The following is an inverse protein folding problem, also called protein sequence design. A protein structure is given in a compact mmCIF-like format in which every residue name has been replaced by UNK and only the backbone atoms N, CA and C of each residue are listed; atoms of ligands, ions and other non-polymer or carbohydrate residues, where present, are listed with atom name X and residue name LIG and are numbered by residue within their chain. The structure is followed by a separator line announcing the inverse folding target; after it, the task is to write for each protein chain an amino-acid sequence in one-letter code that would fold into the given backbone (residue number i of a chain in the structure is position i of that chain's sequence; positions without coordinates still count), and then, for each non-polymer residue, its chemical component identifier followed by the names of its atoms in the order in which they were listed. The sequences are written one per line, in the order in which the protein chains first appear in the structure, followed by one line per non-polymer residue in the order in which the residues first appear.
data_IF_436461792333
#
_entry.id   IF_436461792333
#
_cell.length_a   1.000
_cell.length_b   1.000
_cell.length_c   1.000
_cell.angle_alpha   90.00
_cell.angle_beta   90.00
_cell.angle_gamma   90.00
#
_symmetry.space_group_name_H-M   'P 1'
#
loop_
_entity.id
_entity.type
_entity.pdbx_description
1 polymer ?
#
# COMPACT_ATOMS: atom_id res chain seq x y z
N UNK A 1 -40.18 19.69 29.85
CA UNK A 1 -39.87 18.08 28.94
C UNK A 1 -39.88 18.55 27.54
N UNK A 2 -38.86 18.70 27.19
CA UNK A 2 -38.84 18.63 25.38
C UNK A 2 -38.79 17.15 24.45
N UNK A 3 -40.03 17.20 23.95
CA UNK A 3 -40.44 16.09 23.10
C UNK A 3 -39.06 16.43 22.04
N UNK A 4 -38.03 15.28 22.29
CA UNK A 4 -37.59 15.00 21.01
C UNK A 4 -38.23 14.73 19.38
N UNK A 5 -38.45 15.38 18.62
CA UNK A 5 -39.38 15.29 17.35
C UNK A 5 -38.49 13.84 16.72
N UNK A 6 -38.80 12.34 16.82
CA UNK A 6 -38.34 11.88 16.01
C UNK A 6 -39.01 12.04 14.50
N UNK A 7 -37.79 12.28 13.85
CA UNK A 7 -37.73 12.30 12.02
C UNK A 7 -38.49 10.83 11.59
N UNK A 8 -39.30 11.37 10.97
CA UNK A 8 -40.34 10.50 9.92
C UNK A 8 -39.15 9.42 9.39
N UNK A 9 -38.94 7.89 9.91
CA UNK A 9 -38.38 7.05 9.51
C UNK A 9 -38.46 7.18 6.91
N UNK A 10 -39.23 7.63 6.63
CA UNK A 10 -39.45 8.03 5.08
C UNK A 10 -37.96 8.96 4.85
N UNK A 11 -38.30 10.37 5.94
CA UNK A 11 -36.81 11.08 5.72
C UNK A 11 -35.81 10.91 5.83
N UNK A 12 -35.76 10.00 6.96
CA UNK A 12 -34.35 8.95 7.16
C UNK A 12 -33.71 8.21 6.43
N UNK A 13 -34.94 7.67 5.25
CA UNK A 13 -34.62 7.16 4.16
C UNK A 13 -33.93 7.49 2.93
N UNK A 14 -34.69 8.96 2.93
CA UNK A 14 -35.06 9.64 1.41
C UNK A 14 -33.29 10.01 2.05
N UNK A 15 -32.65 10.41 3.11
CA UNK A 15 -31.76 11.39 3.50
C UNK A 15 -30.26 10.20 3.04
N UNK A 16 -30.66 9.18 3.76
CA UNK A 16 -29.37 8.14 3.39
C UNK A 16 -29.23 7.64 1.88
N UNK A 17 -29.81 7.67 1.16
CA UNK A 17 -29.90 7.00 -0.04
C UNK A 17 -29.55 8.36 -0.82
N UNK A 18 -30.04 9.19 -0.95
CA UNK A 18 -29.07 10.83 -1.58
C UNK A 18 -27.91 10.74 -0.72
N UNK A 19 -27.14 10.76 0.26
CA UNK A 19 -25.66 10.63 1.06
C UNK A 19 -25.28 9.69 0.28
N UNK A 20 -25.82 8.30 0.13
CA UNK A 20 -25.07 6.91 -0.62
C UNK A 20 -24.62 7.41 -2.21
N UNK A 21 -25.99 8.23 -2.85
CA UNK A 21 -25.29 8.23 -4.06
C UNK A 21 -24.64 9.47 -4.35
N UNK A 22 -24.54 10.61 -3.62
CA UNK A 22 -23.44 11.19 -3.50
C UNK A 22 -22.20 11.06 -3.59
N UNK A 23 -22.07 9.71 -2.25
CA UNK A 23 -20.88 9.47 -1.99
C UNK A 23 -19.90 8.50 -3.08
N UNK A 24 -20.99 7.84 -3.60
CA UNK A 24 -20.58 7.45 -5.09
C UNK A 24 -20.48 7.51 -6.07
N UNK A 25 -20.88 8.96 -6.40
CA UNK A 25 -20.78 9.59 -7.40
C UNK A 25 -19.07 10.26 -7.01
N UNK A 26 -18.82 10.96 -5.76
CA UNK A 26 -17.46 11.48 -5.19
C UNK A 26 -16.36 10.25 -5.43
N UNK A 27 -16.75 9.42 -5.09
CA UNK A 27 -15.97 8.08 -4.75
C UNK A 27 -15.23 7.97 -6.68
N UNK A 28 -16.12 7.74 -7.34
CA UNK A 28 -16.13 7.60 -8.69
C UNK A 28 -15.35 8.64 -9.51
N UNK A 29 -15.59 9.84 -9.26
CA UNK A 29 -14.82 11.01 -9.62
C UNK A 29 -13.31 11.16 -8.72
N UNK A 30 -12.93 10.42 -7.60
CA UNK A 30 -11.46 10.49 -6.82
C UNK A 30 -10.85 9.04 -7.89
N UNK A 31 -11.37 7.99 -8.06
CA UNK A 31 -11.10 6.89 -8.69
C UNK A 31 -10.57 7.89 -9.87
N UNK A 32 -11.25 8.23 -10.97
CA UNK A 32 -11.23 8.82 -12.25
C UNK A 32 -9.88 9.62 -12.08
N UNK A 33 -9.74 10.41 -11.19
CA UNK A 33 -8.53 11.22 -10.88
C UNK A 33 -7.07 10.50 -10.30
N UNK A 34 -7.29 9.62 -9.70
CA UNK A 34 -6.20 8.33 -9.59
C UNK A 34 -5.77 7.73 -10.44
N UNK A 35 -6.71 7.22 -11.56
CA UNK A 35 -6.34 6.33 -13.15
C UNK A 35 -5.76 7.35 -13.89
N UNK A 36 -6.16 8.91 -13.93
CA UNK A 36 -5.73 9.64 -15.20
C UNK A 36 -4.11 9.72 -14.83
N UNK A 37 -3.84 9.93 -13.10
CA UNK A 37 -2.57 10.38 -12.71
C UNK A 37 -1.66 8.96 -12.82
N UNK A 38 -2.22 8.19 -12.58
CA UNK A 38 -1.12 6.69 -12.36
C UNK A 38 -0.87 6.43 -14.28
N UNK A 39 -1.37 6.62 -14.81
CA UNK A 39 -1.50 7.04 -16.77
C UNK A 39 -0.21 7.79 -16.75
N UNK A 40 -0.56 8.59 -16.07
CA UNK A 40 0.40 9.70 -16.72
C UNK A 40 1.72 8.99 -16.25
N UNK A 41 2.06 9.05 -14.85
CA UNK A 41 3.45 8.76 -14.63
C UNK A 41 4.12 7.04 -15.03
N UNK A 42 2.78 6.48 -15.71
CA UNK A 42 3.15 5.24 -16.50
C UNK A 42 3.83 5.61 -17.52
N UNK A 43 3.50 6.49 -18.33
CA UNK A 43 3.81 7.15 -19.71
C UNK A 43 5.02 8.33 -19.42
N UNK A 44 5.07 8.86 -18.79
CA UNK A 44 6.13 9.52 -18.18
C UNK A 44 7.33 9.11 -17.76
N UNK A 45 7.11 7.71 -17.00
CA UNK A 45 8.07 7.10 -15.94
C UNK A 45 8.99 7.90 -14.41
N UNK A 46 7.93 8.83 -14.60
CA UNK A 46 8.06 10.33 -13.10
C UNK A 46 6.42 10.46 -12.66
N UNK A 47 7.16 11.29 -11.64
CA UNK A 47 6.18 11.71 -10.72
C UNK A 47 5.79 13.34 -11.52
N UNK A 48 6.37 13.93 -12.48
CA UNK A 48 6.26 14.96 -13.13
C UNK A 48 5.43 15.30 -13.94
N UNK A 49 4.48 15.55 -13.50
CA UNK A 49 3.23 16.06 -14.30
C UNK A 49 2.56 17.28 -13.26
N UNK A 50 1.43 17.80 -13.75
CA UNK A 50 0.88 19.20 -13.47
C UNK A 50 -0.69 18.31 -13.14
N UNK A 51 -1.07 19.20 -12.26
CA UNK A 51 -2.70 18.78 -12.13
C UNK A 51 -3.73 19.01 -13.43
N UNK A 52 -3.09 20.18 -14.31
CA UNK A 52 -4.23 20.24 -15.62
C UNK A 52 -4.05 18.75 -16.02
N UNK A 53 -2.89 18.29 -16.44
CA UNK A 53 -2.66 16.99 -17.00
C UNK A 53 -3.72 16.30 -16.43
N UNK A 54 -3.50 16.12 -15.02
CA UNK A 54 -4.76 15.32 -14.68
C UNK A 54 -6.13 15.52 -15.14
N UNK A 55 -6.56 16.72 -14.82
CA UNK A 55 -8.04 16.80 -15.17
C UNK A 55 -7.97 16.62 -16.32
N UNK A 56 -7.93 16.87 -17.44
CA UNK A 56 -7.63 16.73 -18.86
C UNK A 56 -7.86 15.40 -19.20
N UNK A 57 -6.55 14.79 -19.02
CA UNK A 57 -6.82 12.92 -19.07
C UNK A 57 -7.93 12.38 -18.17
N UNK A 58 -8.30 12.59 -16.96
CA UNK A 58 -9.63 12.64 -16.28
C UNK A 58 -11.20 12.80 -17.45
N UNK A 59 -11.11 13.90 -17.69
CA UNK A 59 -12.52 14.71 -18.52
C UNK A 59 -12.87 14.84 -17.44
N UNK A 60 -12.35 15.43 -16.43
CA UNK A 60 -12.79 16.09 -15.33
C UNK A 60 -12.59 17.91 -15.46
N UNK A 61 -13.56 18.39 -14.32
CA UNK A 61 -12.97 20.25 -14.04
C UNK A 61 -12.04 20.05 -13.24
N UNK A 62 -11.26 21.61 -13.50
CA UNK A 62 -10.29 21.80 -12.52
C UNK A 62 -11.13 21.93 -10.92
N UNK A 63 -12.36 22.31 -10.67
CA UNK A 63 -13.29 22.84 -9.77
C UNK A 63 -13.46 21.59 -9.73
N UNK A 64 -13.63 20.45 -9.98
CA UNK A 64 -14.15 19.04 -9.61
C UNK A 64 -12.51 18.67 -8.52
N UNK A 65 -11.65 18.71 -9.06
CA UNK A 65 -10.01 18.48 -8.62
C UNK A 65 -9.85 18.89 -7.56
N UNK A 66 -10.51 20.20 -7.27
CA UNK A 66 -9.71 21.09 -5.86
C UNK A 66 -11.31 21.30 -5.11
N UNK A 67 -11.94 20.19 -5.62
CA UNK A 67 -13.30 19.49 -4.27
C UNK A 67 -13.00 18.38 -3.12
N UNK A 68 -11.48 17.89 -4.46
CA UNK A 68 -11.55 16.17 -3.30
C UNK A 68 -9.84 16.40 -3.15
N UNK A 69 -9.18 17.15 -3.79
CA UNK A 69 -7.70 17.10 -3.23
C UNK A 69 -7.12 18.46 -3.10
N UNK A 70 -6.86 18.71 -2.34
CA UNK A 70 -6.16 20.07 -2.08
C UNK A 70 -4.55 20.48 -3.02
N UNK A 71 -4.54 19.62 -3.91
CA UNK A 71 -3.28 19.99 -4.83
C UNK A 71 -2.73 18.20 -4.94
N UNK A 72 -1.62 18.72 -6.14
CA UNK A 72 -1.06 17.17 -6.72
C UNK A 72 -0.33 16.81 -5.61
N UNK A 73 0.09 16.59 -4.34
CA UNK A 73 0.74 16.49 -3.25
C UNK A 73 -0.51 15.30 -2.92
N UNK A 74 -1.76 15.71 -2.37
CA UNK A 74 -2.19 15.03 -1.93
C UNK A 74 -3.14 13.94 -2.84
N UNK A 75 -3.50 13.97 -3.84
CA UNK A 75 -3.50 13.14 -5.13
C UNK A 75 -2.01 11.77 -5.13
N UNK A 76 -0.88 12.40 -5.00
CA UNK A 76 0.11 11.50 -4.63
C UNK A 76 0.07 10.75 -3.78
N UNK A 77 -0.49 11.16 -2.69
CA UNK A 77 -0.63 10.40 -1.40
C UNK A 77 -1.74 9.49 -1.12
N UNK A 78 -2.77 9.90 -2.21
CA UNK A 78 -3.86 9.00 -2.54
C UNK A 78 -3.64 7.91 -3.13
N UNK A 79 -2.44 8.12 -4.31
CA UNK A 79 -2.44 7.17 -4.64
C UNK A 79 -1.48 6.05 -4.37
N UNK A 80 -0.09 6.59 -3.30
CA UNK A 80 0.42 5.48 -3.03
C UNK A 80 -0.53 4.56 -1.38
N UNK A 81 -1.67 5.57 -1.14
CA UNK A 81 -2.38 4.68 -0.23
C UNK A 81 -3.09 3.74 -1.00
N UNK A 82 -3.32 3.80 -2.15
CA UNK A 82 -3.95 2.85 -2.82
C UNK A 82 -3.53 2.03 -3.48
N UNK A 83 -2.07 2.21 -3.95
CA UNK A 83 -1.26 1.47 -4.63
C UNK A 83 -1.40 0.52 -3.44
N UNK A 84 -0.36 0.62 -2.28
CA UNK A 84 0.09 -0.26 -0.90
C UNK A 84 -1.46 -1.11 -0.33
N UNK A 85 -2.97 -0.30 -0.33
CA UNK A 85 -3.70 -1.26 0.00
C UNK A 85 -4.34 -2.53 -1.11
N UNK A 86 -4.10 -2.04 -2.44
CA UNK A 86 -4.40 -2.98 -3.58
C UNK A 86 -3.24 -4.31 -3.39
N UNK A 87 -1.77 -3.82 -3.27
CA UNK A 87 -0.76 -4.98 -2.93
C UNK A 87 -1.06 -5.71 -1.92
N UNK A 88 -1.40 -5.19 -0.73
CA UNK A 88 -1.83 -5.66 0.31
C UNK A 88 -3.14 -7.06 -0.08
N UNK A 89 -3.61 -6.54 -0.25
CA UNK A 89 -4.74 -7.23 -0.99
C UNK A 89 -4.73 -8.35 -2.04
N UNK A 90 -3.97 -7.71 -2.86
CA UNK A 90 -3.85 -9.03 -3.66
C UNK A 90 -2.24 -9.99 -3.10
N UNK A 91 -1.54 -9.76 -2.03
CA UNK A 91 -1.17 -10.51 -1.09
C UNK A 91 -1.61 -11.40 -0.25
N UNK A 92 -2.39 -10.72 0.41
CA UNK A 92 -3.55 -11.17 1.14
C UNK A 92 -3.90 -12.80 0.39
N UNK A 93 -4.77 -12.61 -0.79
CA UNK A 93 -5.12 -13.67 -1.76
C UNK A 93 -4.36 -14.84 -1.33
N UNK A 94 -3.58 -14.57 -1.99
CA UNK A 94 -2.48 -15.54 -2.31
C UNK A 94 -1.56 -16.31 -1.50
N UNK A 95 -1.98 -15.37 -0.47
CA UNK A 95 -0.67 -15.99 1.30
C UNK A 95 -1.79 -16.98 2.27
N UNK A 96 -3.10 -16.15 2.01
CA UNK A 96 -4.08 -17.13 2.57
C UNK A 96 -4.38 -18.33 1.99
N UNK A 97 -4.16 -18.82 0.69
CA UNK A 97 -4.65 -20.06 -0.05
C UNK A 97 -3.44 -21.09 1.05
N UNK A 98 -2.37 -20.68 1.32
CA UNK A 98 -1.15 -21.44 1.64
C UNK A 98 -1.84 -22.23 2.86
N UNK A 99 -1.33 -23.62 3.10
CA UNK A 99 -1.84 -24.26 3.97
C UNK A 99 -1.17 -24.17 5.49
N UNK A 100 0.52 -23.78 5.23
CA UNK A 100 1.47 -23.68 6.03
C UNK A 100 1.74 -22.27 5.95
N UNK A 101 1.16 -21.72 7.83
CA UNK A 101 1.38 -20.35 7.73
C UNK A 101 2.78 -19.89 7.57
N UNK A 102 4.15 -20.40 7.79
CA UNK A 102 5.39 -20.32 7.44
C UNK A 102 5.11 -20.12 5.65
N UNK A 103 4.91 -21.02 5.17
CA UNK A 103 5.08 -20.88 3.44
C UNK A 103 4.23 -19.42 2.63
N UNK A 104 3.30 -19.46 3.60
CA UNK A 104 2.40 -18.42 2.94
C UNK A 104 2.79 -16.60 3.51
N UNK A 105 3.69 -16.73 4.33
CA UNK A 105 4.18 -15.68 5.10
C UNK A 105 6.21 -15.20 3.82
N UNK A 106 6.53 -16.38 4.18
CA UNK A 106 7.23 -16.46 2.76
C UNK A 106 6.63 -16.12 1.46
N UNK A 107 5.73 -16.10 1.16
CA UNK A 107 5.00 -15.59 -0.22
C UNK A 107 4.91 -14.10 0.17
N UNK A 108 4.38 -14.01 0.64
CA UNK A 108 3.84 -12.46 0.82
C UNK A 108 5.42 -11.65 1.10
N UNK A 109 6.44 -12.02 1.76
CA UNK A 109 7.48 -11.54 1.73
C UNK A 109 8.18 -11.28 0.09
N UNK A 110 7.90 -12.29 -0.47
CA UNK A 110 8.49 -12.60 -2.08
C UNK A 110 8.03 -11.38 -2.96
N UNK A 111 6.52 -11.54 -3.04
CA UNK A 111 5.49 -10.87 -3.37
C UNK A 111 5.84 -9.46 -3.12
N UNK A 112 5.82 -8.82 -1.71
CA UNK A 112 6.15 -6.99 -1.29
C UNK A 112 7.72 -6.79 -1.87
N UNK A 113 8.56 -8.03 -2.14
CA UNK A 113 9.80 -7.36 -2.74
C UNK A 113 9.69 -7.06 -4.48
N UNK A 114 9.09 -7.87 -4.69
CA UNK A 114 8.93 -7.90 -5.87
C UNK A 114 7.87 -6.82 -6.38
N UNK A 115 6.84 -6.49 -6.06
CA UNK A 115 6.34 -5.21 -5.94
C UNK A 115 6.88 -3.65 -5.84
N UNK A 116 7.86 -3.84 -4.60
CA UNK A 116 8.61 -2.53 -4.03
C UNK A 116 9.41 -2.70 -5.03
N UNK A 117 10.30 -3.39 -5.87
CA UNK A 117 11.19 -2.84 -6.99
C UNK A 117 11.34 -2.09 -7.80
N UNK A 118 11.83 -1.14 -8.41
CA UNK A 118 11.45 0.35 -9.07
C UNK A 118 12.19 -0.91 -10.22
N UNK A 119 11.26 -0.33 -11.90
CA UNK A 119 11.72 -0.44 -13.18
C UNK A 119 10.27 -0.44 -13.60
N UNK A 120 10.71 0.09 -15.53
CA UNK A 120 9.50 -0.08 -15.86
C UNK A 120 8.51 -0.57 -16.07
N UNK A 121 8.73 -2.11 -15.61
CA UNK A 121 7.82 -3.13 -15.56
C UNK A 121 7.04 -3.23 -14.04
N UNK A 122 7.35 -2.30 -13.54
CA UNK A 122 7.20 -1.72 -11.99
C UNK A 122 5.25 -1.24 -11.85
N UNK A 123 4.63 -2.20 -11.55
CA UNK A 123 3.02 -1.91 -11.46
C UNK A 123 2.99 -0.85 -10.34
N UNK A 124 3.44 -0.39 -9.95
CA UNK A 124 3.88 1.03 -8.46
C UNK A 124 4.91 1.70 -9.13
N UNK A 125 5.15 2.70 -9.80
CA UNK A 125 6.08 3.44 -10.07
C UNK A 125 6.12 4.55 -8.57
N UNK A 126 5.22 4.70 -7.92
CA UNK A 126 5.71 5.17 -6.58
C UNK A 126 6.26 5.13 -5.51
N UNK A 127 6.69 3.34 -5.48
CA UNK A 127 7.78 3.16 -4.12
C UNK A 127 9.22 3.44 -4.81
N UNK A 128 9.56 4.43 -5.97
CA UNK A 128 11.01 4.88 -6.03
C UNK A 128 10.72 6.63 -5.17
N UNK A 129 11.45 7.23 -5.66
CA UNK A 129 12.24 8.81 -5.31
C UNK A 129 10.99 9.47 -4.80
N UNK A 130 9.86 9.16 -4.87
CA UNK A 130 8.31 9.95 -4.58
C UNK A 130 8.20 9.44 -2.97
N UNK A 131 8.17 8.09 -2.50
CA UNK A 131 7.95 7.30 -1.79
C UNK A 131 8.85 7.57 -0.44
N UNK A 132 10.50 8.31 -0.77
CA UNK A 132 11.02 8.83 0.07
C UNK A 132 11.01 10.05 0.49
N UNK A 133 10.49 10.77 -0.49
CA UNK A 133 10.23 12.35 -0.59
C UNK A 133 9.25 12.77 0.03
N UNK A 134 7.78 11.59 0.48
CA UNK A 134 6.52 11.83 1.10
C UNK A 134 7.02 11.30 2.84
N UNK A 135 8.01 10.14 2.41
CA UNK A 135 8.33 9.94 4.24
C UNK A 135 8.77 11.05 5.08
N UNK A 136 9.66 11.84 4.25
CA UNK A 136 10.48 13.11 4.71
C UNK A 136 9.45 14.67 4.72
N UNK A 137 8.48 14.54 4.20
CA UNK A 137 7.71 15.53 4.38
C UNK A 137 6.78 15.83 4.87
N UNK A 138 5.57 13.91 4.96
CA UNK A 138 4.54 13.53 5.67
C UNK A 138 4.47 12.39 6.43
N UNK A 139 5.47 12.23 7.16
CA UNK A 139 5.55 10.93 7.88
C UNK A 139 4.32 10.05 8.61
N UNK A 140 3.27 11.19 8.73
CA UNK A 140 2.09 10.53 9.47
C UNK A 140 1.20 10.13 8.80
N UNK A 141 0.96 10.45 7.60
CA UNK A 141 0.44 10.30 6.44
C UNK A 141 0.87 9.11 6.00
N UNK A 142 2.47 8.58 5.59
CA UNK A 142 3.05 7.56 4.77
C UNK A 142 2.84 6.41 5.82
N UNK A 143 2.73 6.84 7.22
CA UNK A 143 2.51 5.94 8.16
C UNK A 143 0.74 4.92 8.09
N UNK A 144 0.23 6.45 7.90
CA UNK A 144 -1.41 5.94 7.93
C UNK A 144 -1.91 4.72 6.17
N UNK A 145 -0.74 5.55 5.53
CA UNK A 145 -0.59 4.49 4.02
C UNK A 145 -0.32 3.35 4.39
N UNK A 146 0.98 3.17 5.09
CA UNK A 146 1.09 1.13 5.18
C UNK A 146 0.75 0.37 5.96
N UNK A 147 -0.55 1.08 6.71
CA UNK A 147 -1.19 0.19 8.18
C UNK A 147 -1.92 -0.63 7.34
N UNK A 148 -2.60 -0.74 5.91
CA UNK A 148 -2.89 -2.36 5.33
C UNK A 148 -1.91 -3.60 5.25
N UNK A 149 -0.96 -2.75 4.74
CA UNK A 149 0.31 -3.83 4.74
C UNK A 149 0.52 -4.36 5.84
N UNK A 150 1.04 -3.36 7.06
CA UNK A 150 1.15 -3.80 8.22
C UNK A 150 0.59 -4.56 8.92
N UNK A 151 -0.97 -4.79 8.82
CA UNK A 151 -2.20 -5.42 9.49
C UNK A 151 -1.53 -6.61 8.45
N UNK A 152 -1.77 -6.29 7.56
CA UNK A 152 -1.57 -8.18 6.93
C UNK A 152 -0.46 -9.04 7.25
N UNK A 153 0.82 -8.14 7.37
CA UNK A 153 1.82 -8.63 7.89
C UNK A 153 1.57 -9.41 9.41
N UNK A 154 0.81 -8.49 10.20
CA UNK A 154 0.74 -8.89 11.62
C UNK A 154 -0.03 -9.75 11.96
N UNK A 155 -1.06 -10.45 10.60
CA UNK A 155 -1.83 -11.24 10.85
C UNK A 155 -1.07 -12.49 10.69
N UNK A 156 -0.19 -12.24 9.05
CA UNK A 156 0.63 -13.64 8.79
C UNK A 156 1.78 -14.14 9.97
N UNK A 157 2.02 -13.14 10.60
CA UNK A 157 3.34 -13.44 11.46
C UNK A 157 2.50 -14.05 12.95
N UNK A 158 0.99 -13.58 13.04
CA UNK A 158 0.45 -14.20 14.28
C UNK A 158 -0.41 -15.69 13.67
N UNK A 159 -0.34 -15.43 12.87
CA UNK A 159 -0.55 -17.19 12.22
C UNK A 159 0.68 -18.29 12.41
N UNK A 160 2.29 -17.71 12.13
CA UNK A 160 3.03 -18.36 12.15
C UNK A 160 3.43 -18.45 14.27
N UNK A 161 3.18 -17.15 14.67
CA UNK A 161 3.02 -17.31 16.13
C UNK A 161 2.46 -18.73 16.40
N UNK A 162 1.27 -18.90 16.59
CA UNK A 162 0.13 -19.81 16.45
C UNK A 162 0.89 -20.92 16.50
N UNK A 163 1.59 -21.22 15.22
CA UNK A 163 2.43 -23.03 15.36
C UNK A 163 3.49 -23.07 16.27
N UNK A 164 3.53 -22.02 17.08
CA UNK A 164 5.22 -21.96 17.95
C UNK A 164 6.69 -21.86 16.97
N UNK A 165 6.29 -21.57 15.63
CA UNK A 165 7.44 -21.34 14.97
C UNK A 165 8.17 -19.80 15.27
N UNK A 166 7.66 -18.84 15.21
CA UNK A 166 7.85 -17.69 16.34
C UNK A 166 9.14 -17.47 16.77
N UNK A 167 10.18 -16.96 17.16
CA UNK A 167 10.81 -16.66 18.53
C UNK A 167 10.23 -15.82 19.63
N UNK A 168 10.14 -16.07 20.64
CA UNK A 168 9.30 -15.97 21.59
C UNK A 168 9.39 -14.47 22.42
N UNK A 169 10.12 -14.16 21.92
CA UNK A 169 11.25 -12.55 22.60
C UNK A 169 10.65 -11.34 21.22
N UNK A 170 9.70 -11.78 20.22
CA UNK A 170 9.16 -11.15 19.14
C UNK A 170 7.20 -11.14 19.64
N UNK A 171 7.06 -9.88 18.97
CA UNK A 171 5.68 -9.94 18.94
C UNK A 171 5.36 -9.58 17.64
N UNK A 172 4.27 -10.36 17.35
CA UNK A 172 3.87 -10.39 15.69
C UNK A 172 3.88 -8.94 14.90
N UNK A 173 3.16 -8.31 15.85
CA UNK A 173 3.15 -6.71 14.82
C UNK A 173 4.27 -5.88 14.78
N UNK A 174 5.48 -6.24 15.64
CA UNK A 174 6.90 -5.43 15.81
C UNK A 174 7.59 -6.33 14.58
N UNK A 175 7.61 -7.81 14.89
CA UNK A 175 8.11 -8.43 13.69
C UNK A 175 7.78 -7.96 11.97
N UNK A 176 6.33 -8.23 12.14
CA UNK A 176 6.24 -7.60 11.00
C UNK A 176 6.53 -6.03 10.32
N UNK A 177 6.63 -5.52 11.64
CA UNK A 177 6.82 -4.22 11.26
C UNK A 177 8.22 -3.81 10.74
N UNK A 178 9.25 -4.52 11.16
CA UNK A 178 10.76 -4.92 11.16
C UNK A 178 10.76 -5.54 9.45
N UNK A 179 10.07 -6.71 9.55
CA UNK A 179 10.40 -7.37 8.02
C UNK A 179 9.75 -6.57 6.93
N UNK A 180 8.58 -5.84 7.19
CA UNK A 180 7.99 -5.25 5.69
C UNK A 180 8.64 -3.88 5.20
N UNK A 181 9.24 -2.98 6.65
CA UNK A 181 10.63 -2.08 6.22
C UNK A 181 11.52 -2.49 5.71
N UNK A 182 12.09 -3.74 6.51
CA UNK A 182 13.17 -4.01 5.72
C UNK A 182 13.30 -4.94 3.81
N UNK A 183 11.87 -5.38 3.72
CA UNK A 183 11.91 -5.77 2.66
C UNK A 183 11.67 -4.15 1.76
N UNK A 184 10.77 -3.74 1.97
CA UNK A 184 10.60 -2.53 0.72
C UNK A 184 11.95 -1.22 0.86
N UNK A 185 12.81 -1.28 2.11
CA UNK A 185 14.12 -0.76 1.74
C UNK A 185 14.85 -1.73 0.94
N UNK A 186 15.41 -3.09 1.47
CA UNK A 186 16.24 -3.76 0.15
C UNK A 186 15.46 -3.73 -1.41
N UNK A 187 14.32 -3.54 -1.60
CA UNK A 187 13.90 -3.78 -2.70
C UNK A 187 14.32 -2.68 -3.41
N UNK A 188 14.06 -1.66 -2.61
CA UNK A 188 14.79 -0.14 -3.20
C UNK A 188 16.28 0.45 -3.48
N UNK A 189 17.12 -0.15 -2.92
CA UNK A 189 18.27 0.12 -2.70
C UNK A 189 18.55 -0.80 -4.05
N UNK A 190 18.14 -2.28 -3.91
CA UNK A 190 18.65 -2.68 -4.94
C UNK A 190 18.93 -2.13 -6.67
N UNK A 191 17.84 -1.18 -6.82
CA UNK A 191 18.09 -0.73 -7.90
C UNK A 191 19.28 0.30 -8.51
N UNK A 192 19.56 1.00 -7.33
CA UNK A 192 20.34 1.49 -6.94
C UNK A 192 21.93 0.97 -7.79
N UNK A 193 22.27 -0.59 -6.76
CA UNK A 193 23.40 -1.30 -7.57
C UNK A 193 23.67 -1.60 -8.93
N UNK A 194 22.01 -1.78 -9.46
CA UNK A 194 21.91 -2.76 -10.18
C UNK A 194 22.64 -1.95 -11.55
N UNK A 195 22.91 -0.68 -11.69
CA UNK A 195 23.93 0.13 -12.75
C UNK A 195 25.25 -0.02 -12.61
N UNK A 196 25.32 -0.82 -11.84
CA UNK A 196 27.06 -0.67 -11.55
C UNK A 196 27.51 -2.49 -11.87
N UNK A 197 28.83 -1.95 -12.69
CA UNK A 197 29.60 -3.37 -13.36
C UNK A 197 29.54 -4.48 -12.13
N UNK A 198 29.15 -5.30 -12.50
CA UNK A 198 29.73 -6.94 -11.75
C UNK A 198 28.82 -6.86 -10.52
N UNK A 199 27.58 -5.93 -10.42
CA UNK A 199 26.90 -6.44 -9.26
C UNK A 199 25.85 -7.34 -9.54
N UNK A 200 25.35 -8.46 -8.45
CA UNK A 200 24.24 -8.76 -8.57
C UNK A 200 23.09 -8.42 -7.83
N UNK A 201 21.86 -8.57 -8.08
CA UNK A 201 20.88 -7.95 -7.62
C UNK A 201 20.39 -8.48 -6.76
N UNK A 202 19.62 -8.17 -5.59
CA UNK A 202 19.73 -9.03 -4.55
C UNK A 202 17.96 -9.89 -4.72
N UNK A 203 17.63 -11.34 -4.35
CA UNK A 203 16.74 -11.83 -5.11
C UNK A 203 15.67 -12.33 -3.85
N UNK A 204 14.02 -12.29 -4.12
CA UNK A 204 13.30 -12.80 -3.06
C UNK A 204 13.65 -13.96 -2.11
N UNK A 205 14.10 -14.84 -2.46
CA UNK A 205 14.76 -15.74 -2.08
C UNK A 205 16.00 -15.42 -0.52
N UNK A 206 16.75 -14.52 -1.27
CA UNK A 206 17.66 -13.52 -0.26
C UNK A 206 17.13 -13.08 0.68
N UNK A 207 16.30 -12.02 0.22
CA UNK A 207 15.96 -11.09 1.33
C UNK A 207 14.79 -12.12 1.92
N UNK A 208 14.26 -13.41 1.98
CA UNK A 208 13.30 -14.02 2.43
C UNK A 208 14.05 -14.85 3.60
N UNK A 209 15.57 -15.52 3.04
CA UNK A 209 16.46 -16.05 3.92
C UNK A 209 16.66 -15.06 5.22
N UNK A 210 17.13 -14.00 4.83
CA UNK A 210 17.50 -13.10 5.53
C UNK A 210 16.52 -12.78 6.70
N UNK A 211 15.26 -12.45 6.28
CA UNK A 211 14.19 -11.79 7.22
C UNK A 211 14.25 -13.63 8.22
N UNK A 212 13.99 -14.51 7.23
CA UNK A 212 13.39 -15.91 8.31
C UNK A 212 14.48 -16.37 9.33
N UNK A 213 15.42 -16.00 8.99
CA UNK A 213 16.32 -15.86 10.32
C UNK A 213 16.33 -14.95 11.14
N UNK A 214 15.90 -13.63 11.39
CA UNK A 214 15.13 -13.12 11.99
C UNK A 214 14.65 -12.90 12.92
N UNK A 215 13.65 -14.23 12.40
CA UNK A 215 12.39 -14.61 13.30
C UNK A 215 11.92 -15.91 13.41
N UNK A 216 12.21 -16.51 12.72
CA UNK A 216 11.83 -18.06 12.30
C UNK A 216 12.69 -18.69 14.04
N UNK A 217 11.99 -19.25 14.79
CA UNK A 217 12.82 -20.15 15.56
C UNK A 217 13.55 -21.46 15.13
N UNK A 218 14.67 -21.63 15.32
CA UNK A 218 15.71 -22.70 14.54
C UNK A 218 14.88 -24.07 15.27
N UNK A 219 14.91 -25.16 14.65
CA UNK A 219 14.62 -25.98 14.67
C UNK A 219 15.39 -26.37 16.07
N UNK A 220 15.06 -27.17 17.16
CA UNK A 220 15.29 -27.79 18.00
C UNK A 220 16.58 -29.16 16.81
N UNK A 221 17.52 -29.40 16.92
CA UNK A 221 18.63 -30.20 16.63
C UNK A 221 18.39 -31.40 17.68
#
# INVERSE_FOLDING_TARGET
MSTLSEEPAWKQRAVERSTKAARLRAERKVQQFLEAAQEIIVAKGSTDFTVQEVVDRSRQSLRSFYQHFGGKHELLLALFENALRRSADEIRAAATIEVDPLAGLELAVRMLFASSLPGPESRHPLFTDFATQLLMSYPAEVRSAHEPMLTLFAELMGRVDATGQLRTELRPRRAAAMVMQSVMFLAQSTAVVADSEGSHPLTGDEVWNFCAGGFVRPLAG
#
